data_IF_993004309873
#
_entry.id   IF_993004309873
#
_cell.length_a   1.000
_cell.length_b   1.000
_cell.length_c   1.000
_cell.angle_alpha   90.00
_cell.angle_beta   90.00
_cell.angle_gamma   90.00
#
_symmetry.space_group_name_H-M   'P 1'
#
loop_
_entity.id
_entity.type
_entity.pdbx_description
1 polymer ?
#
# COMPACT_ATOMS: atom_id res chain seq x y z
N UNK A 1 7.10 6.57 -15.60
CA UNK A 1 6.88 7.20 -13.78
C UNK A 1 8.19 6.71 -12.84
N UNK A 2 8.51 7.70 -11.94
CA UNK A 2 9.23 7.82 -10.56
C UNK A 2 8.54 7.04 -9.88
N UNK A 3 8.46 5.97 -9.69
CA UNK A 3 7.78 5.72 -8.10
C UNK A 3 8.60 5.73 -7.18
N UNK A 4 8.69 6.22 -5.72
CA UNK A 4 9.16 6.40 -4.28
C UNK A 4 8.28 5.27 -3.66
N UNK A 5 8.91 4.31 -3.38
CA UNK A 5 8.48 2.93 -2.09
C UNK A 5 8.80 3.35 -0.79
N UNK A 6 7.67 3.36 -0.12
CA UNK A 6 8.54 3.52 1.44
C UNK A 6 8.07 2.13 1.96
N UNK A 7 8.27 1.83 3.05
CA UNK A 7 8.16 0.60 4.23
C UNK A 7 8.85 0.80 5.12
N UNK A 8 8.38 0.03 6.11
CA UNK A 8 9.61 -0.59 7.08
C UNK A 8 10.98 -1.38 6.67
N UNK A 9 12.41 -0.83 7.07
CA UNK A 9 13.42 -1.11 6.97
C UNK A 9 13.55 -2.84 6.88
N UNK A 10 12.98 -3.84 7.61
CA UNK A 10 13.26 -4.47 7.87
C UNK A 10 11.40 -5.07 8.59
N UNK A 11 11.17 -6.42 8.34
CA UNK A 11 10.64 -7.34 8.73
C UNK A 11 9.08 -7.49 8.07
N UNK A 12 9.30 -7.10 6.80
CA UNK A 12 8.74 -7.08 5.56
C UNK A 12 9.46 -7.78 4.37
N UNK A 13 8.33 -8.44 3.74
CA UNK A 13 8.71 -8.91 2.64
C UNK A 13 9.14 -8.41 0.74
N UNK A 14 9.41 -7.09 1.73
CA UNK A 14 9.13 -6.12 0.19
C UNK A 14 9.79 -6.30 -1.17
N UNK A 15 11.46 -6.63 -0.95
CA UNK A 15 12.31 -6.96 -1.42
C UNK A 15 11.48 -7.86 -2.36
N UNK A 16 10.84 -9.38 -2.43
CA UNK A 16 10.20 -10.25 -2.76
C UNK A 16 9.42 -9.85 -3.92
N UNK A 17 8.48 -9.13 -3.14
CA UNK A 17 7.28 -8.01 -3.60
C UNK A 17 7.19 -7.02 -5.15
N UNK A 18 8.48 -6.52 -5.07
CA UNK A 18 9.05 -5.61 -6.03
C UNK A 18 9.91 -6.48 -7.18
N UNK A 19 10.37 -7.35 -6.62
CA UNK A 19 10.94 -8.48 -7.72
C UNK A 19 10.11 -9.15 -8.48
N UNK A 20 8.58 -9.32 -7.91
CA UNK A 20 7.20 -9.96 -8.66
C UNK A 20 7.27 -8.99 -9.42
N UNK A 21 6.89 -7.64 -9.22
CA UNK A 21 6.55 -6.41 -9.99
C UNK A 21 7.97 -6.23 -11.13
N UNK A 22 9.03 -6.36 -10.87
CA UNK A 22 9.92 -6.62 -12.06
C UNK A 22 9.72 -7.64 -12.72
N UNK A 23 9.70 -8.71 -12.57
CA UNK A 23 9.37 -9.80 -13.18
C UNK A 23 8.26 -9.78 -14.03
N UNK A 24 7.04 -9.17 -13.60
CA UNK A 24 5.20 -9.04 -14.04
C UNK A 24 6.01 -7.89 -15.45
N UNK A 25 6.71 -6.91 -15.12
CA UNK A 25 7.42 -6.03 -15.77
C UNK A 25 7.42 -6.63 -17.68
N UNK A 26 9.02 -7.26 -17.20
CA UNK A 26 9.79 -7.97 -18.25
C UNK A 26 8.58 -9.12 -19.08
N UNK A 27 7.55 -9.87 -18.61
CA UNK A 27 6.78 -10.60 -19.29
C UNK A 27 6.04 -9.88 -20.07
N UNK A 28 5.69 -8.42 -19.51
CA UNK A 28 4.65 -7.32 -20.61
C UNK A 28 5.75 -6.44 -20.95
N UNK A 29 7.02 -6.91 -21.78
CA UNK A 29 8.02 -5.77 -22.66
C UNK A 29 7.95 -4.58 -21.90
N UNK A 30 8.29 -4.70 -20.76
CA UNK A 30 8.43 -3.11 -19.73
C UNK A 30 9.58 -3.53 -18.83
N UNK A 31 10.69 -2.05 -18.67
CA UNK A 31 11.68 -2.35 -18.33
C UNK A 31 11.89 -1.57 -16.84
N UNK A 32 11.88 -1.85 -15.68
CA UNK A 32 11.74 -1.53 -14.64
C UNK A 32 12.94 -1.24 -14.20
N UNK A 33 13.74 -0.07 -13.38
CA UNK A 33 14.78 0.29 -13.15
C UNK A 33 14.52 0.49 -11.73
N UNK A 34 15.40 -0.64 -10.83
CA UNK A 34 15.03 0.00 -9.27
C UNK A 34 16.45 0.02 -8.63
N UNK A 35 16.00 0.84 -7.84
CA UNK A 35 17.45 1.67 -6.93
C UNK A 35 16.83 1.28 -5.05
N UNK A 36 18.09 1.02 -4.36
CA UNK A 36 17.66 0.56 -3.08
C UNK A 36 18.57 1.65 -2.60
N UNK A 37 18.02 3.05 -2.07
CA UNK A 37 18.49 4.12 -1.52
C UNK A 37 19.55 3.63 0.08
N UNK A 38 19.63 2.70 0.52
CA UNK A 38 19.80 2.15 1.97
C UNK A 38 20.80 1.39 1.56
N UNK A 39 21.55 1.08 0.46
CA UNK A 39 22.27 0.17 -0.26
C UNK A 39 23.25 1.26 -0.81
N UNK A 40 22.60 2.26 -1.11
CA UNK A 40 23.77 3.29 -1.66
C UNK A 40 23.96 4.37 -0.55
N UNK A 41 23.35 4.21 0.39
CA UNK A 41 23.68 5.30 1.56
C UNK A 41 24.73 4.32 1.92
N UNK A 42 25.10 2.87 2.45
CA UNK A 42 25.75 2.07 2.72
C UNK A 42 27.12 1.54 1.71
N UNK A 43 26.94 2.45 0.58
CA UNK A 43 28.09 2.12 -0.24
C UNK A 43 28.02 0.40 -0.61
N UNK A 44 26.95 -0.32 -0.94
CA UNK A 44 26.78 -1.96 -1.19
C UNK A 44 26.91 -2.30 -0.20
N UNK A 45 27.09 -1.88 1.30
CA UNK A 45 27.43 -2.56 2.37
C UNK A 45 28.83 -2.42 3.25
N UNK A 46 29.50 -1.64 2.15
CA UNK A 46 31.04 -1.68 2.75
C UNK A 46 31.30 -0.11 3.97
N UNK A 47 29.93 0.42 3.90
CA UNK A 47 29.75 0.81 5.54
C UNK A 47 28.66 0.89 6.36
N UNK A 48 28.96 0.03 7.78
CA UNK A 48 28.12 -0.62 8.32
C UNK A 48 26.80 1.03 8.48
N UNK A 49 25.54 0.55 8.41
CA UNK A 49 24.61 1.56 8.50
C UNK A 49 24.17 1.83 9.80
N UNK A 50 24.34 1.16 10.90
CA UNK A 50 24.57 1.50 12.65
C UNK A 50 25.43 2.46 12.34
N UNK A 51 26.74 2.84 11.90
CA UNK A 51 27.45 4.00 12.08
C UNK A 51 27.03 5.17 11.47
N UNK A 52 26.53 4.75 10.44
CA UNK A 52 25.58 6.39 9.77
C UNK A 52 24.90 6.46 10.35
N UNK A 53 23.80 5.71 11.04
CA UNK A 53 22.95 6.41 12.01
C UNK A 53 23.52 6.73 13.60
N UNK A 54 24.68 6.34 13.42
CA UNK A 54 25.16 7.01 14.94
C UNK A 54 25.97 7.99 14.68
N UNK A 55 25.94 8.88 13.23
CA UNK A 55 26.18 9.86 13.01
C UNK A 55 25.39 11.08 13.44
N UNK A 56 25.72 12.35 13.33
CA UNK A 56 24.74 13.79 13.86
C UNK A 56 23.69 13.56 12.72
N UNK A 57 22.12 14.72 12.84
CA UNK A 57 21.23 14.49 11.83
C UNK A 57 22.13 15.18 10.50
N UNK A 58 22.74 16.26 10.65
CA UNK A 58 22.96 16.59 9.55
C UNK A 58 24.12 15.96 8.90
N UNK A 59 25.46 15.31 9.26
CA UNK A 59 25.83 14.55 8.35
C UNK A 59 25.40 13.30 7.85
N UNK A 60 24.24 13.06 8.55
CA UNK A 60 23.43 11.89 7.72
C UNK A 60 22.78 12.37 6.68
N UNK A 61 21.76 13.43 6.86
CA UNK A 61 21.37 14.33 5.84
C UNK A 61 22.06 14.67 4.81
N UNK A 62 23.60 15.00 5.05
CA UNK A 62 24.20 15.44 3.83
C UNK A 62 24.71 14.17 2.67
N UNK A 63 24.59 13.01 3.52
CA UNK A 63 25.02 11.59 2.90
C UNK A 63 23.70 11.37 2.01
N UNK A 64 22.27 11.31 2.53
CA UNK A 64 21.41 10.91 1.87
C UNK A 64 21.36 11.98 0.40
N UNK A 65 21.39 13.51 0.96
CA UNK A 65 21.33 14.44 -0.57
C UNK A 65 22.69 14.04 -1.48
N UNK A 66 23.53 13.66 -1.00
CA UNK A 66 24.63 13.17 -2.11
C UNK A 66 24.27 11.80 -3.01
N UNK A 67 23.44 10.93 -2.27
CA UNK A 67 23.26 9.41 -2.73
C UNK A 67 21.86 9.84 -4.25
N UNK A 68 21.01 10.94 -3.41
CA UNK A 68 19.15 10.59 -4.23
C UNK A 68 20.01 11.46 -5.13
N UNK A 69 21.01 12.63 -5.21
CA UNK A 69 21.51 13.43 -6.26
C UNK A 69 21.77 12.52 -7.47
N UNK A 70 23.16 11.72 -7.00
CA UNK A 70 23.52 10.06 -8.08
C UNK A 70 22.48 9.81 -8.57
N UNK A 71 21.72 9.83 -7.80
CA UNK A 71 20.53 8.63 -8.36
C UNK A 71 19.20 9.24 -9.65
N UNK A 72 19.02 10.34 -9.04
CA UNK A 72 19.09 11.67 -9.99
C UNK A 72 19.30 11.30 -11.25
N UNK A 73 20.92 12.14 -10.81
CA UNK A 73 21.72 11.91 -12.32
C UNK A 73 21.86 10.46 -13.07
N UNK A 74 21.51 9.73 -12.29
CA UNK A 74 22.01 8.38 -13.29
C UNK A 74 20.41 7.84 -14.26
N UNK A 75 19.44 8.04 -13.22
CA UNK A 75 18.06 8.35 -14.27
C UNK A 75 18.12 8.69 -15.16
N UNK A 76 18.38 9.94 -14.98
CA UNK A 76 18.51 10.98 -16.27
C UNK A 76 19.68 11.04 -16.97
N UNK A 77 20.59 10.66 -17.01
CA UNK A 77 21.63 10.52 -18.10
C UNK A 77 21.42 9.04 -18.57
N UNK A 78 20.79 8.04 -17.73
CA UNK A 78 20.51 6.59 -19.08
C UNK A 78 19.14 6.50 -19.03
N UNK A 79 18.11 7.91 -19.12
CA UNK A 79 16.92 7.79 -19.87
C UNK A 79 15.87 6.87 -19.18
N UNK A 80 16.25 5.92 -18.38
CA UNK A 80 15.30 5.31 -17.26
C UNK A 80 13.86 6.07 -17.29
N UNK A 81 12.77 5.33 -18.27
CA UNK A 81 11.39 5.42 -17.86
C UNK A 81 10.42 5.25 -17.02
N UNK A 82 10.48 4.02 -16.47
CA UNK A 82 9.97 3.31 -15.43
C UNK A 82 10.92 3.04 -14.39
N UNK A 83 10.79 3.47 -12.96
CA UNK A 83 11.75 3.50 -11.78
C UNK A 83 11.20 3.04 -10.54
N UNK A 84 11.86 2.20 -9.55
CA UNK A 84 11.49 2.17 -8.13
C UNK A 84 12.32 2.48 -7.48
N UNK A 85 12.33 3.72 -6.51
CA UNK A 85 13.52 4.06 -5.87
C UNK A 85 12.74 3.79 -4.45
N UNK A 86 13.72 2.50 -3.88
CA UNK A 86 12.99 1.96 -2.26
C UNK A 86 13.76 2.58 -1.16
N UNK A 87 13.08 3.26 -0.59
CA UNK A 87 13.67 4.20 0.46
C UNK A 87 12.45 4.13 1.66
N UNK A 88 13.38 3.86 3.08
CA UNK A 88 12.08 3.74 4.45
C UNK A 88 12.17 5.38 4.48
N UNK A 89 10.98 5.94 5.33
CA UNK A 89 10.71 7.07 5.93
C UNK A 89 11.17 7.01 7.32
N UNK A 90 11.37 6.10 7.95
CA UNK A 90 12.17 6.40 8.94
C UNK A 90 12.85 4.75 9.12
N UNK A 91 13.99 4.81 10.42
CA UNK A 91 14.37 4.22 10.66
C UNK A 91 14.85 3.63 12.16
N UNK A 92 14.34 2.65 13.09
CA UNK A 92 14.42 2.37 14.17
C UNK A 92 15.88 2.51 14.31
N UNK A 93 16.22 3.01 15.37
CA UNK A 93 17.71 2.89 16.02
C UNK A 93 17.95 3.13 17.49
N UNK A 94 17.93 2.13 18.57
CA UNK A 94 18.51 2.74 19.55
C UNK A 94 17.21 2.70 20.27
N UNK A 95 15.89 2.62 20.06
CA UNK A 95 14.85 2.61 20.30
C UNK A 95 14.18 3.91 20.18
N UNK A 96 14.80 4.75 19.03
CA UNK A 96 14.24 6.08 18.41
C UNK A 96 14.31 5.77 17.16
N UNK A 97 12.61 5.98 16.66
CA UNK A 97 12.62 6.09 15.31
C UNK A 97 13.29 7.35 14.70
N UNK A 98 14.32 7.29 13.48
CA UNK A 98 14.66 8.48 13.26
C UNK A 98 14.09 8.48 11.49
N UNK A 99 13.76 9.91 11.69
CA UNK A 99 12.90 10.52 10.58
C UNK A 99 13.83 10.96 9.44
N UNK A 100 13.45 10.82 8.35
CA UNK A 100 14.00 11.23 7.26
C UNK A 100 12.98 12.14 7.03
N UNK A 101 13.05 13.92 6.97
CA UNK A 101 12.55 15.05 6.79
C UNK A 101 13.25 15.13 5.13
N UNK A 102 13.33 14.34 4.35
CA UNK A 102 14.20 14.46 3.10
C UNK A 102 12.53 14.95 2.19
N UNK A 103 11.47 16.00 2.13
CA UNK A 103 11.01 16.26 1.34
C UNK A 103 11.22 17.10 0.10
N UNK A 104 12.23 17.65 0.75
CA UNK A 104 13.38 19.36 -0.21
C UNK A 104 13.84 18.60 -0.91
N UNK A 105 14.85 17.59 -0.34
CA UNK A 105 16.00 16.69 -1.33
C UNK A 105 15.21 15.82 -2.50
N UNK A 106 14.18 15.09 -1.55
CA UNK A 106 13.48 13.94 -3.26
C UNK A 106 13.31 14.68 -4.09
N UNK A 107 12.43 16.33 -3.68
CA UNK A 107 11.87 16.83 -4.81
C UNK A 107 12.19 17.52 -6.04
N UNK A 108 13.72 17.82 -5.12
CA UNK A 108 14.84 18.35 -6.07
C UNK A 108 15.77 17.84 -6.49
N UNK A 109 16.20 16.19 -6.32
CA UNK A 109 17.07 15.63 -7.07
C UNK A 109 16.24 13.94 -7.62
N UNK A 110 15.07 13.89 -6.73
CA UNK A 110 14.51 12.86 -7.58
C UNK A 110 13.32 13.48 -8.27
N UNK A 111 12.27 13.71 -7.80
CA UNK A 111 10.88 14.37 -8.21
C UNK A 111 9.65 13.33 -8.39
N UNK A 112 9.71 12.14 -7.40
CA UNK A 112 8.85 11.45 -7.78
C UNK A 112 7.69 11.60 -8.44
N UNK A 113 6.83 10.78 -9.49
CA UNK A 113 5.57 10.82 -9.54
C UNK A 113 4.33 10.62 -8.48
N UNK A 114 4.76 9.35 -8.18
CA UNK A 114 4.27 8.81 -6.85
C UNK A 114 4.64 8.33 -5.82
N UNK A 115 4.34 8.17 -4.17
CA UNK A 115 4.94 7.54 -3.41
C UNK A 115 3.82 6.50 -3.24
N UNK A 116 4.27 5.41 -2.91
CA UNK A 116 3.98 4.20 -2.18
C UNK A 116 4.35 3.81 -0.70
N UNK A 117 3.63 3.65 0.15
CA UNK A 117 4.04 3.15 1.33
C UNK A 117 3.49 1.59 1.20
N UNK A 118 4.64 0.17 1.49
CA UNK A 118 3.97 -0.73 1.56
C UNK A 118 4.15 -1.51 3.01
N UNK A 119 3.12 -2.20 2.90
CA UNK A 119 3.02 -2.62 4.92
C UNK A 119 2.58 -3.97 4.53
N UNK A 120 2.61 -4.51 6.26
CA UNK A 120 2.59 -5.87 6.46
C UNK A 120 1.55 -5.99 7.83
N UNK A 121 1.07 -7.46 7.83
CA UNK A 121 0.40 -8.29 8.94
C UNK A 121 0.90 -7.52 10.53
N UNK A 122 1.03 -7.13 11.23
CA UNK A 122 1.71 -6.93 12.41
C UNK A 122 2.39 -8.04 12.80
N UNK A 123 1.67 -9.09 12.80
CA UNK A 123 2.07 -10.70 13.73
C UNK A 123 3.44 -11.33 12.73
N UNK A 124 3.25 -10.94 11.44
CA UNK A 124 4.03 -11.34 10.31
C UNK A 124 5.64 -10.43 10.51
N UNK A 125 5.10 -8.80 10.34
CA UNK A 125 6.56 -8.16 10.95
C UNK A 125 6.99 -8.84 12.50
N UNK A 126 6.38 -9.18 13.35
CA UNK A 126 6.86 -9.49 14.54
C UNK A 126 7.62 -10.69 14.41
N UNK A 127 7.46 -12.22 13.86
CA UNK A 127 7.44 -13.56 13.73
C UNK A 127 9.30 -13.00 12.81
N UNK A 128 8.99 -12.08 11.52
CA UNK A 128 10.45 -11.91 10.61
C UNK A 128 11.15 -11.44 11.52
N UNK A 129 11.20 -10.34 12.43
CA UNK A 129 11.79 -9.85 13.08
C UNK A 129 12.94 -10.78 14.22
N UNK A 130 11.57 -11.56 14.98
CA UNK A 130 12.31 -12.48 15.82
C UNK A 130 13.07 -13.84 14.83
N UNK A 131 13.00 -13.55 13.75
CA UNK A 131 13.63 -14.86 13.05
C UNK A 131 15.30 -14.33 12.49
N UNK A 132 15.05 -12.97 12.65
CA UNK A 132 16.38 -12.58 11.96
C UNK A 132 17.11 -13.24 12.28
N UNK A 133 18.02 -14.08 10.66
CA UNK A 133 19.59 -14.67 11.43
C UNK A 133 20.54 -14.08 10.56
N UNK A 134 21.12 -12.90 10.90
CA UNK A 134 22.57 -12.36 9.99
C UNK A 134 23.01 -11.64 10.62
N UNK A 135 24.36 -11.81 9.99
CA UNK A 135 25.75 -11.04 10.33
C UNK A 135 25.81 -9.57 10.95
N UNK A 136 24.63 -8.95 10.39
CA UNK A 136 24.53 -7.51 10.36
C UNK A 136 24.43 -6.97 11.79
N UNK A 137 25.13 -6.66 12.11
CA UNK A 137 24.93 -5.81 13.62
C UNK A 137 23.61 -5.13 13.56
N UNK A 138 23.28 -4.34 12.56
CA UNK A 138 22.28 -3.18 12.90
C UNK A 138 20.97 -4.51 12.84
N UNK A 139 20.63 -5.37 12.23
CA UNK A 139 19.63 -6.40 11.96
C UNK A 139 19.57 -7.25 13.73
N UNK A 140 20.55 -7.39 13.90
CA UNK A 140 21.08 -8.30 15.18
C UNK A 140 20.68 -7.37 16.52
N UNK A 141 20.77 -6.06 16.20
CA UNK A 141 20.34 -5.03 17.03
C UNK A 141 18.77 -4.93 17.19
N UNK A 142 18.02 -4.91 16.24
CA UNK A 142 16.66 -5.03 15.69
C UNK A 142 16.01 -6.24 16.22
N UNK A 143 16.42 -7.47 16.13
CA UNK A 143 16.37 -8.66 16.40
C UNK A 143 16.07 -8.55 18.15
N UNK A 144 17.27 -8.51 18.80
CA UNK A 144 17.71 -8.05 20.16
C UNK A 144 16.83 -7.63 21.04
N UNK A 145 15.86 -6.87 20.32
CA UNK A 145 15.33 -5.84 21.06
C UNK A 145 13.59 -6.04 21.29
N UNK A 146 13.36 -7.33 20.79
CA UNK A 146 12.01 -7.98 20.96
C UNK A 146 10.94 -6.93 21.15
N UNK A 147 10.30 -6.16 19.86
CA UNK A 147 9.09 -5.17 19.14
C UNK A 147 8.19 -5.95 20.29
N UNK A 148 7.33 -5.12 20.70
CA UNK A 148 5.57 -5.14 20.76
C UNK A 148 4.93 -5.22 19.93
N UNK A 149 3.79 -5.62 19.77
CA UNK A 149 2.52 -5.07 18.57
C UNK A 149 2.30 -4.14 18.69
N UNK A 150 2.27 -3.28 19.42
CA UNK A 150 2.16 -1.56 19.60
C UNK A 150 3.34 -1.16 19.15
N UNK A 151 4.74 -1.85 19.35
CA UNK A 151 5.76 -0.98 18.97
C UNK A 151 5.63 -0.94 17.01
N UNK A 152 5.37 -2.26 16.97
CA UNK A 152 5.42 -2.50 14.92
C UNK A 152 4.33 -1.66 14.48
N UNK A 153 3.04 -1.30 15.13
CA UNK A 153 2.04 -0.57 14.81
C UNK A 153 2.45 1.11 14.88
N UNK A 154 3.20 1.37 15.53
CA UNK A 154 3.69 2.71 16.38
C UNK A 154 4.52 2.76 15.15
N UNK A 155 5.68 2.38 15.12
CA UNK A 155 6.29 2.49 13.89
C UNK A 155 5.93 2.41 12.55
N UNK A 156 5.14 1.95 12.04
CA UNK A 156 4.33 1.63 10.59
C UNK A 156 3.56 2.86 10.29
N UNK A 157 2.68 3.15 11.28
CA UNK A 157 2.19 4.55 11.58
C UNK A 157 3.29 5.84 11.05
N UNK A 158 4.12 6.04 11.69
CA UNK A 158 5.08 6.78 11.44
C UNK A 158 5.96 6.85 10.00
N UNK A 159 6.05 5.41 9.69
CA UNK A 159 6.15 5.22 8.41
C UNK A 159 5.34 5.98 7.26
N UNK A 160 3.93 5.48 7.35
CA UNK A 160 2.92 5.89 6.49
C UNK A 160 2.81 7.32 6.51
N UNK A 161 2.60 8.27 7.64
CA UNK A 161 2.68 9.31 7.47
C UNK A 161 3.83 10.26 7.25
N UNK A 162 4.99 10.17 7.61
CA UNK A 162 6.05 10.63 6.78
C UNK A 162 6.04 10.69 5.52
N UNK A 163 5.14 9.37 4.71
CA UNK A 163 5.62 9.21 3.26
C UNK A 163 4.33 9.95 2.65
N UNK A 164 3.43 10.44 3.64
CA UNK A 164 2.45 10.65 3.01
C UNK A 164 2.45 12.43 3.44
N UNK A 165 3.77 12.99 4.37
CA UNK A 165 3.85 14.59 4.08
C UNK A 165 4.21 14.57 3.38
N UNK A 166 5.91 13.51 3.04
CA UNK A 166 6.58 13.86 1.62
C UNK A 166 5.46 14.27 0.06
N UNK A 167 4.45 13.47 0.11
CA UNK A 167 3.59 13.36 -0.94
C UNK A 167 3.06 14.68 -1.08
N UNK A 168 2.37 15.35 0.09
CA UNK A 168 1.93 15.91 0.34
C UNK A 168 2.69 17.40 0.51
N UNK A 169 4.17 17.35 0.61
CA UNK A 169 4.16 18.42 -0.18
C UNK A 169 4.78 18.64 -1.00
N UNK A 170 5.27 18.00 -2.17
CA UNK A 170 5.22 17.53 -3.77
C UNK A 170 4.13 17.47 -4.24
N UNK A 171 2.67 17.66 -3.61
CA UNK A 171 1.51 17.60 -4.41
C UNK A 171 1.56 16.40 -4.99
N UNK A 172 2.12 15.20 -5.11
CA UNK A 172 1.66 13.72 -5.56
C UNK A 172 0.68 13.20 -5.04
N UNK A 173 0.55 12.44 -5.71
CA UNK A 173 -0.33 11.14 -4.82
C UNK A 173 0.38 10.30 -4.10
N UNK A 174 -0.32 9.58 -3.15
CA UNK A 174 0.48 8.55 -2.40
C UNK A 174 -0.67 7.37 -2.06
N UNK A 175 -0.27 6.55 -2.09
CA UNK A 175 -1.48 5.10 -1.56
C UNK A 175 -0.18 4.28 -0.75
N UNK A 176 -0.76 3.56 -0.59
CA UNK A 176 -0.76 2.97 0.87
C UNK A 176 -1.25 0.89 0.20
N UNK A 177 -0.11 0.11 0.03
CA UNK A 177 -0.31 -1.66 -0.49
C UNK A 177 0.15 -1.95 0.48
N UNK A 178 -0.48 -3.38 0.51
CA UNK A 178 -0.05 -4.44 1.21
C UNK A 178 1.48 -5.25 0.60
N UNK A 179 2.08 -5.84 0.95
CA UNK A 179 3.38 -6.64 0.32
C UNK A 179 2.74 -8.42 -0.39
N UNK A 180 1.67 -7.96 0.35
CA UNK A 180 0.60 -9.32 -0.42
C UNK A 180 -0.12 -9.06 -1.08
N UNK A 181 -0.19 -7.91 -1.83
CA UNK A 181 -1.21 -7.19 -2.66
C UNK A 181 -0.61 -8.11 -4.43
N UNK A 182 -1.78 -8.38 -5.01
CA UNK A 182 -0.73 -8.69 -6.34
C UNK A 182 -0.26 -7.21 -7.03
N UNK A 183 0.92 -8.26 -7.42
CA UNK A 183 2.13 -7.22 -8.55
C UNK A 183 1.60 -6.60 -8.94
N UNK A 184 0.32 -6.89 -9.80
CA UNK A 184 -0.29 -5.85 -11.03
C UNK A 184 -0.70 -4.38 -10.47
N UNK A 185 -1.27 -4.19 -9.01
CA UNK A 185 -1.57 -3.27 -8.63
C UNK A 185 0.27 -2.26 -8.75
N UNK A 186 1.17 -2.70 -7.93
CA UNK A 186 2.43 -1.17 -7.65
C UNK A 186 3.12 -1.73 -9.51
N UNK A 187 2.95 -2.57 -10.34
CA UNK A 187 3.13 -2.54 -11.68
C UNK A 187 2.38 -1.38 -12.26
N UNK A 188 1.02 -1.11 -12.35
CA UNK A 188 0.55 -0.35 -12.75
C UNK A 188 0.60 0.87 -12.22
N UNK A 189 0.68 1.31 -10.95
CA UNK A 189 1.29 2.96 -10.80
C UNK A 189 2.65 3.25 -11.14
N UNK A 190 3.80 2.12 -11.66
CA UNK A 190 4.95 2.52 -12.20
C UNK A 190 4.74 2.61 -13.60
N UNK A 191 4.00 1.66 -14.19
CA UNK A 191 4.04 2.05 -15.84
C UNK A 191 2.93 2.78 -16.28
N UNK A 192 1.68 3.42 -15.79
CA UNK A 192 0.73 3.82 -16.00
C UNK A 192 0.65 4.95 -15.38
N UNK A 193 0.14 6.32 -16.29
CA UNK A 193 0.32 7.65 -15.64
C UNK A 193 -1.02 7.45 -15.44
N UNK A 194 -1.62 7.61 -13.98
CA UNK A 194 -2.72 8.32 -13.00
C UNK A 194 -3.50 6.95 -13.45
N UNK A 195 -3.05 5.70 -13.19
CA UNK A 195 -4.18 4.47 -13.11
C UNK A 195 -5.43 4.85 -12.11
N UNK A 196 -6.62 4.06 -12.61
CA UNK A 196 -7.45 4.24 -11.74
C UNK A 196 -7.53 3.21 -10.05
N UNK A 197 -7.72 3.93 -8.99
CA UNK A 197 -7.01 3.47 -8.20
C UNK A 197 -8.54 2.82 -7.24
N UNK A 198 -8.70 2.21 -6.59
CA UNK A 198 -9.80 0.89 -5.93
C UNK A 198 -9.73 0.58 -4.58
N UNK A 199 -10.62 0.83 -4.10
CA UNK A 199 -10.91 0.14 -2.74
C UNK A 199 -12.18 -0.59 -3.08
N UNK A 200 -11.89 -2.11 -2.74
CA UNK A 200 -12.89 -3.30 -2.27
C UNK A 200 -13.25 -3.44 -1.25
N UNK A 201 -14.73 -3.41 -0.95
CA UNK A 201 -15.13 -2.92 0.81
C UNK A 201 -16.32 -4.20 0.38
N UNK A 202 -16.14 -5.34 1.21
CA UNK A 202 -17.02 -6.03 1.59
C UNK A 202 -17.13 -7.02 2.81
N UNK A 203 -17.88 -8.22 3.09
CA UNK A 203 -18.14 -8.86 4.57
C UNK A 203 -17.05 -9.90 4.42
N UNK A 204 -15.73 -9.73 5.36
CA UNK A 204 -14.89 -10.02 5.68
C UNK A 204 -15.23 -11.26 6.99
N UNK A 205 -15.83 -10.84 8.11
CA UNK A 205 -15.84 -11.45 9.33
C UNK A 205 -16.93 -12.60 9.00
N UNK A 206 -18.08 -12.92 8.49
CA UNK A 206 -19.23 -13.45 8.17
C UNK A 206 -19.07 -14.18 6.90
N UNK A 207 -18.27 -13.89 6.18
CA UNK A 207 -18.55 -14.90 4.55
C UNK A 207 -18.10 -16.31 4.21
N UNK A 208 -18.56 -16.60 3.98
CA UNK A 208 -18.71 -18.52 3.62
C UNK A 208 -17.38 -18.67 2.65
N UNK A 209 -17.43 -19.51 2.40
CA UNK A 209 -15.81 -19.79 1.32
C UNK A 209 -16.35 -19.44 -0.20
N UNK A 210 -17.91 -19.91 -0.05
CA UNK A 210 -18.69 -19.59 -1.25
C UNK A 210 -18.69 -18.17 -1.87
N UNK A 211 -18.94 -17.50 -0.63
CA UNK A 211 -19.04 -16.12 -0.66
C UNK A 211 -17.47 -15.23 -1.21
N UNK A 212 -16.70 -15.76 -0.37
CA UNK A 212 -15.16 -15.15 -0.42
C UNK A 212 -14.90 -15.35 -1.89
N UNK A 213 -15.26 -16.80 -3.09
CA UNK A 213 -15.08 -17.02 -3.89
C UNK A 213 -15.51 -16.59 -5.24
N UNK A 214 -16.38 -15.80 -5.08
CA UNK A 214 -17.72 -14.65 -5.61
C UNK A 214 -16.79 -13.58 -5.59
N UNK A 215 -16.71 -12.61 -4.51
CA UNK A 215 -15.73 -11.86 -4.23
C UNK A 215 -14.91 -11.72 -5.02
N UNK A 216 -13.88 -12.63 -4.96
CA UNK A 216 -12.65 -12.71 -5.43
C UNK A 216 -12.34 -12.63 -6.89
N UNK A 217 -13.77 -13.37 -7.57
CA UNK A 217 -13.59 -13.58 -9.00
C UNK A 217 -14.10 -12.17 -9.78
N UNK A 218 -14.94 -11.05 -8.66
CA UNK A 218 -15.01 -10.04 -8.98
C UNK A 218 -13.53 -9.01 -8.92
N UNK A 219 -13.25 -9.27 -7.83
CA UNK A 219 -11.96 -8.68 -7.36
C UNK A 219 -11.09 -8.78 -8.53
N UNK A 220 -10.77 -10.34 -8.69
CA UNK A 220 -9.69 -10.44 -10.03
C UNK A 220 -10.32 -9.84 -11.36
N UNK A 221 -11.66 -9.41 -11.87
CA UNK A 221 -11.76 -9.10 -13.15
C UNK A 221 -12.07 -7.93 -12.74
N UNK A 222 -12.09 -7.24 -11.44
CA UNK A 222 -11.47 -5.82 -11.42
C UNK A 222 -10.39 -4.97 -11.67
N UNK A 223 -8.96 -5.49 -11.75
CA UNK A 223 -8.34 -5.97 -11.63
C UNK A 223 -7.79 -5.50 -12.93
N UNK A 224 -8.28 -5.97 -13.90
CA UNK A 224 -8.62 -5.63 -15.24
C UNK A 224 -8.58 -4.24 -15.65
N UNK A 225 -9.17 -3.18 -14.97
CA UNK A 225 -9.52 -2.19 -14.97
C UNK A 225 -8.92 -1.32 -14.01
N UNK A 226 -8.49 -1.74 -12.92
CA UNK A 226 -8.17 -0.64 -11.37
C UNK A 226 -6.44 -1.42 -11.04
N UNK A 227 -6.03 -0.37 -10.35
CA UNK A 227 -5.29 -1.16 -9.11
C UNK A 227 -6.26 -1.13 -8.08
N UNK A 228 -6.43 -2.29 -7.64
CA UNK A 228 -7.51 -2.79 -6.52
C UNK A 228 -6.52 -2.88 -5.15
N UNK A 229 -6.80 -2.23 -4.38
CA UNK A 229 -6.66 -2.40 -2.61
C UNK A 229 -7.80 -2.81 -2.05
N UNK A 230 -7.19 -4.48 -1.97
CA UNK A 230 -7.77 -5.21 -1.01
C UNK A 230 -7.71 -5.58 0.68
N UNK A 231 -8.39 -5.17 1.33
CA UNK A 231 -8.37 -5.40 2.59
C UNK A 231 -7.62 -6.82 3.20
N UNK A 232 -8.17 -7.79 2.37
CA UNK A 232 -7.46 -8.66 2.95
C UNK A 232 -6.43 -9.46 2.84
N UNK A 233 -5.93 -8.60 2.22
CA UNK A 233 -3.94 -8.70 2.08
C UNK A 233 -3.19 -8.47 2.99
N UNK A 234 -3.93 -8.35 4.12
CA UNK A 234 -3.47 -7.24 5.56
C UNK A 234 -4.36 -8.43 6.17
N UNK A 235 -4.25 -9.75 6.71
CA UNK A 235 -4.80 -10.22 7.45
C UNK A 235 -4.31 -10.17 8.94
N UNK A 236 -5.72 -9.63 9.89
CA UNK A 236 -5.97 -9.28 11.26
C UNK A 236 -5.38 -10.84 11.97
N UNK A 237 -4.58 -10.46 12.89
CA UNK A 237 -3.52 -11.77 13.64
C UNK A 237 -5.51 -12.10 14.95
N UNK A 238 -5.37 -13.46 14.88
CA UNK A 238 -6.24 -14.29 15.26
C UNK A 238 -6.52 -14.70 16.54
N UNK A 239 -4.56 -14.62 16.77
CA UNK A 239 -3.75 -14.59 18.40
C UNK A 239 -3.07 -13.42 18.85
N UNK A 240 -3.93 -13.54 20.48
CA UNK A 240 -3.22 -11.72 21.05
C UNK A 240 -2.60 -12.60 22.33
N UNK A 241 -1.33 -11.90 22.26
CA UNK A 241 -0.28 -12.36 23.38
C UNK A 241 -0.87 -11.58 24.28
N UNK A 242 -2.22 -10.60 24.39
CA UNK A 242 -2.80 -9.92 25.48
C UNK A 242 -4.28 -9.13 25.23
N UNK A 243 -5.30 -9.03 26.19
CA UNK A 243 -6.30 -8.09 25.66
C UNK A 243 -6.34 -6.96 25.41
N UNK A 244 -5.22 -6.30 25.57
CA UNK A 244 -4.65 -4.98 25.17
C UNK A 244 -4.26 -4.76 23.79
N UNK A 245 -3.47 -6.18 23.17
CA UNK A 245 -3.07 -6.08 22.17
C UNK A 245 -4.18 -6.43 20.78
N UNK A 246 -5.66 -6.92 21.41
CA UNK A 246 -6.69 -6.61 20.31
C UNK A 246 -7.18 -5.43 19.94
N UNK A 247 -7.41 -5.03 21.75
CA UNK A 247 -7.56 -3.59 21.38
C UNK A 247 -7.02 -2.80 20.60
N UNK A 248 -5.66 -2.51 20.07
CA UNK A 248 -4.81 -2.00 19.40
C UNK A 248 -4.89 -2.56 18.02
N UNK A 249 -5.09 -3.79 17.58
CA UNK A 249 -5.14 -4.25 16.20
C UNK A 249 -6.54 -3.83 16.39
N UNK A 250 -7.38 -3.84 16.35
CA UNK A 250 -8.85 -3.26 16.16
C UNK A 250 -8.77 -2.36 15.98
N UNK A 251 -8.78 -1.18 16.71
CA UNK A 251 -8.38 0.42 16.08
C UNK A 251 -7.40 0.73 15.01
N UNK A 252 -6.26 0.09 14.81
CA UNK A 252 -5.82 0.07 14.03
C UNK A 252 -6.09 -0.48 12.76
N UNK A 253 -6.90 -1.24 12.35
CA UNK A 253 -7.69 -1.77 11.76
C UNK A 253 -8.16 -0.92 11.15
N UNK A 254 -9.45 -0.47 11.36
CA UNK A 254 -10.40 0.81 11.86
C UNK A 254 -9.86 2.16 10.72
N UNK A 255 -8.03 2.29 11.49
CA UNK A 255 -7.82 3.76 11.01
C UNK A 255 -7.23 3.19 10.31
N UNK A 256 -6.77 2.38 9.83
CA UNK A 256 -5.91 1.49 7.98
C UNK A 256 -7.12 1.66 7.00
N UNK A 257 -8.23 0.77 7.56
CA UNK A 257 -9.39 1.26 6.12
C UNK A 257 -9.97 1.91 5.80
N UNK A 258 -10.16 3.07 6.66
CA UNK A 258 -11.08 4.20 7.10
C UNK A 258 -10.04 5.26 5.80
N UNK A 259 -8.64 5.56 6.71
CA UNK A 259 -7.19 7.06 6.24
C UNK A 259 -6.40 6.16 5.35
N UNK A 260 -6.21 4.96 5.52
CA UNK A 260 -5.23 4.54 4.36
C UNK A 260 -5.30 4.06 2.90
N UNK A 261 -6.50 3.87 3.73
CA UNK A 261 -7.00 3.20 1.99
C UNK A 261 -8.03 3.45 1.39
N UNK A 262 -9.24 4.33 2.17
CA UNK A 262 -10.72 4.69 1.87
C UNK A 262 -10.15 5.97 1.55
N UNK A 263 -9.34 6.98 2.47
CA UNK A 263 -8.93 8.05 2.03
C UNK A 263 -8.07 8.42 0.98
N UNK A 264 -7.36 7.44 0.48
CA UNK A 264 -6.65 7.65 -0.30
C UNK A 264 -6.72 7.21 -1.86
N UNK A 265 -7.72 6.58 -1.85
CA UNK A 265 -8.60 5.82 -3.65
C UNK A 265 -9.52 6.63 -4.28
N UNK A 266 -9.69 6.78 -5.02
CA UNK A 266 -10.52 7.58 -6.40
C UNK A 266 -12.05 7.00 -6.25
N UNK A 267 -12.20 5.27 -5.83
CA UNK A 267 -13.60 4.94 -5.79
C UNK A 267 -13.55 3.69 -4.53
N UNK A 268 -14.58 3.61 -4.11
CA UNK A 268 -14.86 2.25 -3.00
C UNK A 268 -16.15 2.00 -3.90
N UNK A 269 -15.47 0.65 -4.07
CA UNK A 269 -16.48 -0.18 -4.48
C UNK A 269 -16.90 -1.61 -3.61
N UNK A 270 -18.12 -1.48 -2.76
CA UNK A 270 -18.99 -2.04 -2.33
C UNK A 270 -19.50 -3.45 -3.01
N UNK A 271 -18.82 -4.28 -2.70
CA UNK A 271 -19.36 -6.06 -3.20
C UNK A 271 -20.19 -6.72 -1.94
N UNK A 272 -21.20 -7.02 -2.46
CA UNK A 272 -22.38 -7.46 -1.74
C UNK A 272 -23.91 -7.92 -2.62
N UNK A 273 -23.22 -9.49 -3.47
CA UNK A 273 -24.21 -9.60 -4.75
C UNK A 273 -24.93 -10.55 -4.04
N UNK A 274 -25.04 -10.40 -2.89
CA UNK A 274 -25.92 -11.96 -2.21
C UNK A 274 -27.38 -11.41 -1.87
N UNK A 275 -27.92 -12.14 -2.55
CA UNK A 275 -29.78 -11.66 -2.38
C UNK A 275 -30.11 -12.44 -0.98
N UNK A 276 -29.47 -13.19 -0.16
CA UNK A 276 -29.94 -14.23 0.85
C UNK A 276 -29.45 -13.73 1.94
N UNK A 277 -28.82 -12.58 2.23
CA UNK A 277 -27.91 -12.04 3.37
C UNK A 277 -27.61 -10.22 3.41
N UNK A 278 -28.89 -10.32 3.48
CA UNK A 278 -28.90 -8.13 3.95
C UNK A 278 -28.55 -8.34 5.49
N UNK A 279 -28.65 -7.61 6.56
CA UNK A 279 -28.17 -6.11 5.60
C UNK A 279 -26.70 -6.03 5.47
N UNK A 280 -26.08 -4.83 4.82
CA UNK A 280 -24.42 -4.66 4.84
C UNK A 280 -23.80 -4.74 5.98
N UNK A 281 -22.40 -4.97 6.14
CA UNK A 281 -21.83 -5.10 7.32
C UNK A 281 -21.48 -3.86 8.41
N UNK A 282 -21.47 -3.25 9.31
CA UNK A 282 -21.54 -2.31 10.01
C UNK A 282 -19.49 -1.12 9.15
N UNK A 283 -18.82 -2.25 9.00
CA UNK A 283 -17.67 -1.68 8.20
C UNK A 283 -17.87 -1.31 6.66
N UNK A 284 -18.61 -2.04 6.35
CA UNK A 284 -19.05 -1.43 4.62
C UNK A 284 -19.77 -0.29 4.81
N UNK A 285 -20.77 -0.19 5.64
CA UNK A 285 -21.23 1.19 5.71
C UNK A 285 -20.21 2.40 6.54
N UNK A 286 -19.35 1.79 6.91
CA UNK A 286 -18.58 2.81 7.43
C UNK A 286 -17.98 3.62 7.02
N UNK A 287 -17.13 2.89 5.89
CA UNK A 287 -16.17 2.81 4.76
C UNK A 287 -16.93 3.64 3.60
N UNK A 288 -18.23 3.38 3.17
CA UNK A 288 -19.30 4.12 2.23
C UNK A 288 -19.41 5.51 3.17
N UNK A 289 -19.45 5.44 4.33
CA UNK A 289 -19.71 6.73 5.24
C UNK A 289 -18.45 7.84 4.46
N UNK A 290 -17.17 7.23 5.09
CA UNK A 290 -15.83 7.57 5.20
C UNK A 290 -15.40 7.83 3.31
N UNK A 291 -15.98 7.30 2.33
CA UNK A 291 -15.83 7.59 1.09
C UNK A 291 -16.69 8.67 0.72
N UNK A 292 -18.23 9.07 0.63
CA UNK A 292 -18.74 9.99 1.11
C UNK A 292 -18.06 11.50 1.39
N UNK A 293 -17.84 11.40 2.99
CA UNK A 293 -16.83 12.38 3.50
C UNK A 293 -15.64 13.14 2.91
N UNK A 294 -14.69 12.15 2.28
CA UNK A 294 -13.49 12.12 1.21
C UNK A 294 -14.00 12.65 0.17
N UNK A 295 -15.53 12.67 -0.57
CA UNK A 295 -15.92 13.20 -1.71
C UNK A 295 -15.32 11.55 -3.08
N UNK A 296 -14.89 10.91 -2.06
CA UNK A 296 -14.91 9.73 -3.61
C UNK A 296 -16.01 9.23 -4.06
N UNK A 297 -15.57 8.85 -5.47
CA UNK A 297 -16.74 8.10 -5.89
C UNK A 297 -17.27 6.47 -5.35
N UNK A 298 -17.97 6.51 -5.30
CA UNK A 298 -18.77 5.25 -4.81
C UNK A 298 -19.43 4.13 -5.27
N UNK A 299 -19.29 2.60 -5.64
CA UNK A 299 -20.42 2.00 -6.51
C UNK A 299 -20.76 0.87 -5.49
N UNK A 300 -21.72 0.28 -6.30
CA UNK A 300 -22.09 -0.85 -4.83
C UNK A 300 -22.89 -1.69 -5.95
N UNK A 301 -22.49 -2.98 -5.51
CA UNK A 301 -23.27 -4.48 -6.21
C UNK A 301 -23.68 -4.84 -5.20
N UNK A 302 -25.32 -4.69 -5.25
CA UNK A 302 -26.36 -5.18 -4.22
C UNK A 302 -27.34 -5.46 -4.75
N UNK A 303 -28.53 -6.31 -3.85
CA UNK A 303 -29.43 -6.46 -4.69
C UNK A 303 -30.53 -5.50 -4.46
N UNK A 304 -31.26 -4.94 -5.62
CA UNK A 304 -32.24 -4.20 -5.36
C UNK A 304 -33.64 -4.75 -4.70
N UNK A 305 -33.88 -3.81 -3.59
CA UNK A 305 -35.07 -3.63 -2.67
C UNK A 305 -35.07 -4.16 -1.26
N UNK A 306 -33.90 -4.51 -1.01
CA UNK A 306 -33.62 -4.88 0.44
C UNK A 306 -33.94 -3.84 1.61
N UNK A 307 -33.42 -2.44 1.29
CA UNK A 307 -33.47 -1.23 1.86
C UNK A 307 -32.96 0.28 1.62
N UNK A 308 -33.76 1.31 1.76
CA UNK A 308 -33.79 2.08 0.81
C UNK A 308 -32.67 3.32 1.67
N UNK A 309 -32.38 2.98 2.64
CA UNK A 309 -31.68 3.58 3.72
C UNK A 309 -30.09 3.40 3.67
N UNK A 310 -30.14 1.92 3.19
CA UNK A 310 -28.74 1.70 2.60
C UNK A 310 -28.30 1.72 0.86
N UNK A 311 -29.46 2.25 0.24
CA UNK A 311 -28.71 2.09 -0.96
C UNK A 311 -28.69 4.14 -1.33
N UNK A 312 -29.99 4.70 -1.20
CA UNK A 312 -29.69 6.51 -1.52
C UNK A 312 -28.88 7.25 -0.28
N UNK A 313 -28.44 6.44 0.89
CA UNK A 313 -28.10 7.42 1.74
C UNK A 313 -26.37 7.25 1.65
N UNK A 314 -25.54 6.38 0.82
CA UNK A 314 -24.58 6.16 0.60
C UNK A 314 -23.68 5.89 -0.71
N UNK A 315 -24.71 5.96 -1.53
CA UNK A 315 -24.67 5.39 -3.23
C UNK A 315 -25.18 6.66 -3.89
N UNK A 316 -24.23 7.06 -5.12
CA UNK A 316 -24.69 8.22 -5.49
C UNK A 316 -25.72 7.86 -6.52
N UNK A 317 -26.79 8.18 -7.59
CA UNK A 317 -27.91 8.11 -8.40
C UNK A 317 -27.04 7.33 -9.58
N UNK A 318 -27.62 6.13 -10.17
CA UNK A 318 -26.34 5.44 -11.13
C UNK A 318 -25.75 4.45 -10.68
N UNK A 319 -25.27 4.67 -9.78
CA UNK A 319 -23.75 3.78 -9.65
C UNK A 319 -24.01 2.26 -8.28
N UNK A 320 -25.40 2.27 -8.55
CA UNK A 320 -26.29 1.14 -7.75
C UNK A 320 -26.21 0.02 -8.61
N UNK A 321 -25.84 -1.23 -8.50
CA UNK A 321 -25.79 -2.17 -9.89
C UNK A 321 -26.09 -3.52 -9.23
N UNK A 322 -27.47 -4.70 -9.62
CA UNK A 322 -27.66 -5.82 -8.98
C UNK A 322 -27.31 -6.48 -9.12
N UNK A 323 -26.21 -6.82 -10.18
CA UNK A 323 -25.27 -7.75 -10.46
C UNK A 323 -24.03 -7.66 -10.30
N UNK A 324 -23.04 -7.47 -10.72
CA UNK A 324 -21.28 -7.96 -10.93
C UNK A 324 -21.52 -7.03 -12.97
N UNK A 325 -22.04 -8.27 -13.70
CA UNK A 325 -22.54 -7.78 -15.06
C UNK A 325 -22.59 -6.05 -15.41
N UNK A 326 -23.73 -6.06 -14.47
CA UNK A 326 -24.15 -4.74 -14.84
C UNK A 326 -23.23 -3.52 -14.39
N UNK A 327 -22.07 -4.07 -13.37
CA UNK A 327 -21.19 -3.19 -12.74
C UNK A 327 -20.28 -3.10 -14.27
N UNK A 328 -19.71 -3.90 -14.79
CA UNK A 328 -18.99 -4.43 -15.42
C UNK A 328 -19.27 -3.53 -17.13
N UNK A 329 -20.14 -4.29 -17.37
CA UNK A 329 -20.92 -3.32 -18.36
C UNK A 329 -20.72 -2.14 -18.33
N UNK A 330 -21.18 -1.29 -17.24
CA UNK A 330 -21.05 0.04 -16.72
C UNK A 330 -19.52 1.07 -16.49
N UNK A 331 -18.52 0.47 -16.25
CA UNK A 331 -17.50 0.57 -16.71
C UNK A 331 -17.03 0.59 -17.97
N UNK A 332 -17.06 -0.63 -18.73
CA UNK A 332 -17.03 -0.32 -19.88
C UNK A 332 -17.69 0.88 -21.02
N UNK A 333 -19.31 0.32 -20.96
CA UNK A 333 -19.78 1.39 -22.37
C UNK A 333 -20.33 2.62 -21.56
N UNK A 334 -20.21 3.15 -20.25
CA UNK A 334 -20.43 3.89 -19.76
C UNK A 334 -19.40 5.63 -19.31
N UNK A 335 -18.66 4.44 -18.37
CA UNK A 335 -17.19 5.34 -18.50
C UNK A 335 -16.05 5.45 -18.68
N UNK A 336 -16.41 4.24 -19.89
CA UNK A 336 -14.99 3.97 -21.13
C UNK A 336 -14.07 3.59 -20.10
N UNK A 337 -13.89 3.06 -19.02
CA UNK A 337 -12.49 2.87 -18.23
C UNK A 337 -11.58 2.13 -19.19
N UNK A 338 -10.43 2.28 -19.15
CA UNK A 338 -9.48 1.76 -19.77
C UNK A 338 -9.00 0.22 -18.89
N UNK A 339 -8.83 -0.38 -20.02
CA UNK A 339 -9.14 -1.71 -19.88
C UNK A 339 -7.26 -2.52 -19.65
N UNK A 340 -6.51 -2.68 -18.80
CA UNK A 340 -5.53 -2.94 -18.83
C UNK A 340 -5.70 -5.21 -19.32
N UNK A 341 -6.10 -5.36 -20.29
CA UNK A 341 -5.91 -6.42 -20.86
C UNK A 341 -4.59 -7.47 -21.55
N UNK A 342 -3.47 -6.39 -21.73
CA UNK A 342 -2.61 -6.88 -21.48
C UNK A 342 -1.36 -7.47 -21.13
N UNK A 343 -1.80 -7.03 -19.95
CA UNK A 343 -0.94 -7.67 -18.71
C UNK A 343 -1.07 -9.23 -18.71
N UNK A 344 0.17 -9.58 -18.55
CA UNK A 344 0.03 -11.15 -18.39
C UNK A 344 0.67 -11.53 -16.77
N UNK A 345 -0.56 -12.69 -16.22
CA UNK A 345 -0.17 -12.79 -15.30
C UNK A 345 0.76 -13.47 -14.82
N UNK A 346 1.46 -13.27 -13.48
CA UNK A 346 2.56 -14.05 -13.01
C UNK A 346 2.17 -15.95 -12.89
#
# INVERSE_FOLDING_TARGET
LKVLVSGMIAGMNDRAFIQKVVKLAKLNGKEIQVYNAIHEFTKGGKKPLERLLGTTDYVFELTREREYEKIGFDIQKNNYKDVIIRLPATIEWNRINRKFKDQRILRDFIAPDVIVTLIEAEWVIKKELESIDSPDPFLKALKARQHTIYEILSWMNEEVSLSEDWARYMNIPHYVISVNESPDSLYKLVVYPKPWVVYASYSMTHATEEMRKIVNEIIRKLRSYAVVIDPQTVEISQEFDSPLDREVIYAYTVHRDLHWYVGKVDAVIAIHPYPERPPLSAGMMDELGHARDYMKTRYMIFPKGFSPFTTDSYIEKGHLFETPEEFFDYLENVEKRQKYTDILEL
#
